data_IF_542301628181
#
_entry.id   IF_542301628181
#
_cell.length_a   1.000
_cell.length_b   1.000
_cell.length_c   1.000
_cell.angle_alpha   90.00
_cell.angle_beta   90.00
_cell.angle_gamma   90.00
#
_symmetry.space_group_name_H-M   'P 1'
#
loop_
_entity.id
_entity.type
_entity.pdbx_description
1 polymer ?
#
# COMPACT_ATOMS: atom_id res chain seq x y z
N UNK A 1 5.24 15.95 -16.80
CA UNK A 1 4.67 14.48 -17.19
C UNK A 1 5.11 13.76 -18.29
N UNK A 2 5.74 12.71 -17.86
CA UNK A 2 6.50 11.77 -18.78
C UNK A 2 5.17 10.84 -19.82
N UNK A 3 5.52 11.67 -21.02
CA UNK A 3 4.55 10.92 -22.26
C UNK A 3 4.96 10.13 -22.92
N UNK A 4 6.27 9.18 -22.40
CA UNK A 4 7.51 8.71 -23.11
C UNK A 4 6.32 7.06 -23.53
N UNK A 5 5.49 6.95 -22.59
CA UNK A 5 4.32 5.57 -22.67
C UNK A 5 3.27 6.08 -24.04
N UNK A 6 3.18 6.89 -24.68
CA UNK A 6 2.53 7.14 -26.09
C UNK A 6 3.30 7.00 -26.94
N UNK A 7 4.26 7.85 -26.60
CA UNK A 7 5.45 7.91 -28.39
C UNK A 7 5.98 7.03 -29.21
N UNK A 8 5.66 6.86 -29.92
CA UNK A 8 6.44 6.14 -31.13
C UNK A 8 7.62 6.42 -31.55
N UNK A 9 8.89 5.34 -32.22
CA UNK A 9 9.86 6.02 -32.92
C UNK A 9 8.68 6.88 -34.12
N UNK A 10 9.57 8.33 -34.22
CA UNK A 10 8.91 8.97 -35.01
C UNK A 10 8.40 10.09 -34.84
N UNK A 11 8.22 10.27 -33.41
CA UNK A 11 7.18 11.24 -32.97
C UNK A 11 5.78 11.22 -32.83
N UNK A 12 5.36 9.90 -33.34
CA UNK A 12 3.54 9.91 -33.51
C UNK A 12 3.18 9.61 -32.13
N UNK A 13 2.38 10.48 -31.72
CA UNK A 13 1.04 9.76 -30.60
C UNK A 13 0.43 8.71 -30.85
N UNK A 14 -0.34 7.74 -30.19
CA UNK A 14 -1.14 6.93 -30.63
C UNK A 14 -1.75 6.73 -29.56
N UNK A 15 -2.96 7.65 -28.96
CA UNK A 15 -4.10 7.59 -28.37
C UNK A 15 -4.82 6.27 -28.26
N UNK A 16 -4.74 4.91 -27.48
CA UNK A 16 -6.08 4.59 -27.36
C UNK A 16 -7.78 5.61 -27.16
N UNK A 17 -8.23 4.35 -28.10
CA UNK A 17 -10.13 5.32 -28.36
C UNK A 17 -10.69 5.41 -27.13
N UNK A 18 -10.41 4.78 -25.85
CA UNK A 18 -10.97 4.39 -24.51
C UNK A 18 -10.97 5.63 -23.60
N UNK A 19 -12.34 6.39 -23.72
CA UNK A 19 -12.42 7.27 -22.31
C UNK A 19 -12.19 6.57 -20.98
N UNK A 20 -10.57 7.38 -20.67
CA UNK A 20 -10.38 7.48 -19.31
C UNK A 20 -10.08 9.15 -18.66
N UNK A 21 -10.99 9.32 -18.18
CA UNK A 21 -11.58 10.80 -17.68
C UNK A 21 -10.59 10.62 -16.78
N UNK A 22 -9.82 12.27 -16.48
CA UNK A 22 -8.69 12.60 -15.94
C UNK A 22 -8.75 14.27 -15.38
N UNK A 23 -8.43 14.20 -13.96
CA UNK A 23 -8.84 15.91 -13.82
C UNK A 23 -7.11 16.31 -13.29
N UNK A 24 -7.15 17.67 -13.49
CA UNK A 24 -5.81 17.90 -13.52
C UNK A 24 -5.41 19.28 -12.53
N UNK A 25 -4.29 19.62 -13.09
CA UNK A 25 -3.70 20.31 -12.31
C UNK A 25 -4.49 22.35 -12.34
N UNK A 26 -4.68 22.26 -13.82
CA UNK A 26 -6.23 23.54 -14.36
C UNK A 26 -7.12 23.43 -13.99
N UNK A 27 -7.61 22.16 -13.36
CA UNK A 27 -8.78 22.02 -12.57
C UNK A 27 -9.94 21.34 -13.74
N UNK A 28 -9.36 20.85 -15.31
CA UNK A 28 -10.42 20.66 -16.26
C UNK A 28 -10.03 19.38 -16.23
N UNK A 29 -11.51 18.53 -16.82
CA UNK A 29 -11.32 17.07 -17.05
C UNK A 29 -11.23 17.06 -18.46
N UNK A 30 -9.87 16.00 -18.71
CA UNK A 30 -9.29 15.79 -19.93
C UNK A 30 -10.04 13.93 -20.33
N UNK A 31 -9.85 13.68 -21.55
CA UNK A 31 -10.65 12.59 -22.21
C UNK A 31 -9.43 11.41 -21.77
N UNK A 32 -8.49 11.63 -21.69
CA UNK A 32 -7.64 10.38 -21.07
C UNK A 32 -5.85 11.03 -20.50
N UNK A 33 -5.01 10.19 -20.26
CA UNK A 33 -3.69 10.82 -20.23
C UNK A 33 -3.07 11.06 -21.21
N UNK A 34 -3.18 10.34 -22.16
CA UNK A 34 -2.92 10.47 -23.78
C UNK A 34 -3.38 11.83 -24.45
N UNK A 35 -4.38 12.39 -24.47
CA UNK A 35 -5.07 13.56 -24.48
C UNK A 35 -4.58 14.71 -24.27
N UNK A 36 -3.99 14.54 -22.98
CA UNK A 36 -3.73 15.82 -22.13
C UNK A 36 -2.04 15.44 -22.52
N UNK A 37 -1.55 14.60 -22.92
CA UNK A 37 0.41 14.05 -23.27
C UNK A 37 0.43 15.37 -24.64
N UNK A 38 -0.92 14.84 -25.44
CA UNK A 38 -0.95 15.47 -26.73
C UNK A 38 -1.41 17.13 -26.80
N UNK A 39 -2.55 17.02 -25.81
CA UNK A 39 -2.52 19.12 -26.01
C UNK A 39 -1.98 19.79 -24.69
N UNK A 40 -0.71 19.13 -24.23
CA UNK A 40 0.56 19.83 -23.12
C UNK A 40 1.64 20.08 -24.70
N UNK A 41 1.97 19.29 -25.62
CA UNK A 41 2.90 19.29 -26.49
C UNK A 41 2.37 20.38 -27.54
N UNK A 42 1.13 20.03 -28.23
CA UNK A 42 0.45 21.27 -28.98
C UNK A 42 0.52 22.59 -28.76
N UNK A 43 -0.08 22.63 -27.29
CA UNK A 43 0.22 24.52 -26.90
C UNK A 43 1.24 24.55 -25.77
N UNK A 44 2.54 23.87 -25.74
CA UNK A 44 3.34 24.14 -24.95
C UNK A 44 2.45 24.25 -23.36
N UNK A 45 2.04 23.56 -23.23
CA UNK A 45 1.47 23.88 -21.31
C UNK A 45 2.21 22.44 -20.64
N UNK A 46 2.60 22.75 -19.25
CA UNK A 46 2.86 21.68 -18.27
C UNK A 46 1.71 21.40 -17.23
N UNK A 47 0.54 20.97 -17.87
CA UNK A 47 -0.82 20.53 -16.95
C UNK A 47 -0.47 19.23 -16.06
N UNK A 48 -0.54 18.85 -15.03
CA UNK A 48 -0.41 17.87 -14.48
C UNK A 48 -1.46 17.00 -13.95
N UNK A 49 -1.26 15.41 -13.76
CA UNK A 49 -2.52 15.15 -13.48
C UNK A 49 -2.90 15.32 -11.95
N UNK A 50 -3.99 15.25 -11.71
CA UNK A 50 -4.35 16.06 -10.14
C UNK A 50 -4.99 14.42 -9.42
N UNK A 51 -5.78 13.91 -10.19
CA UNK A 51 -6.35 12.50 -10.18
C UNK A 51 -7.22 12.17 -10.93
N UNK A 52 -7.75 10.09 -11.37
CA UNK A 52 -7.73 9.80 -12.59
C UNK A 52 -9.21 9.38 -12.67
N UNK A 53 -10.07 10.54 -12.63
CA UNK A 53 -11.42 10.76 -12.66
C UNK A 53 -11.99 12.19 -13.49
N UNK A 54 -13.22 12.49 -13.84
CA UNK A 54 -13.73 13.47 -13.84
C UNK A 54 -13.06 14.91 -12.51
N UNK A 55 -13.35 15.37 -12.84
CA UNK A 55 -13.34 16.55 -12.11
C UNK A 55 -14.34 17.39 -11.07
N UNK A 56 -13.82 16.53 -10.12
CA UNK A 56 -14.74 16.62 -9.06
C UNK A 56 -15.20 17.63 -8.39
N UNK A 57 -16.28 18.52 -8.46
CA UNK A 57 -16.54 19.61 -8.34
C UNK A 57 -16.90 19.70 -6.61
N UNK A 58 -16.25 20.77 -6.26
CA UNK A 58 -16.06 20.70 -4.56
C UNK A 58 -17.53 20.79 -3.70
N UNK A 59 -18.41 21.25 -4.53
CA UNK A 59 -19.01 22.03 -4.11
C UNK A 59 -20.64 20.91 -3.76
N UNK A 60 -21.07 20.45 -5.12
CA UNK A 60 -21.41 19.16 -5.44
C UNK A 60 -20.53 18.07 -4.32
N UNK A 61 -19.93 17.74 -4.72
CA UNK A 61 -18.80 16.79 -3.42
C UNK A 61 -18.92 16.92 -2.00
N UNK A 62 -19.35 18.38 -1.84
CA UNK A 62 -19.94 18.13 -0.18
C UNK A 62 -20.94 18.99 -0.24
N UNK A 63 -21.91 18.70 -1.02
CA UNK A 63 -23.40 19.22 -0.75
C UNK A 63 -23.95 18.31 0.44
N UNK A 64 -23.65 17.06 0.47
CA UNK A 64 -24.48 16.20 1.43
C UNK A 64 -23.70 16.50 2.86
N UNK A 65 -22.67 17.10 3.19
CA UNK A 65 -21.87 16.93 4.34
C UNK A 65 -21.84 18.44 4.73
N UNK A 66 -22.07 18.63 6.19
CA UNK A 66 -21.97 19.82 6.41
C UNK A 66 -22.77 20.64 7.11
N UNK A 67 -24.14 20.26 8.18
CA UNK A 67 -24.46 20.70 9.00
C UNK A 67 -23.76 21.18 10.09
N UNK A 68 -23.82 22.16 10.34
CA UNK A 68 -23.28 22.62 12.24
C UNK A 68 -22.63 21.41 12.93
N UNK A 69 -23.67 20.66 12.83
CA UNK A 69 -23.44 19.33 13.84
C UNK A 69 -23.46 18.16 13.22
N UNK A 70 -22.24 17.96 12.34
CA UNK A 70 -22.08 16.74 11.58
C UNK A 70 -21.52 16.20 12.24
N UNK A 71 -21.99 14.84 12.72
CA UNK A 71 -20.45 13.87 13.59
C UNK A 71 -20.33 13.15 12.32
N UNK A 72 -19.13 13.53 12.43
CA UNK A 72 -18.63 12.31 11.33
C UNK A 72 -18.24 10.78 11.54
N UNK A 73 -18.70 10.21 10.67
CA UNK A 73 -18.25 8.56 10.97
C UNK A 73 -16.24 8.20 11.21
N UNK A 74 -15.94 7.33 11.89
CA UNK A 74 -14.88 7.13 12.14
C UNK A 74 -13.93 6.22 10.88
N UNK A 75 -14.76 6.32 9.74
CA UNK A 75 -14.23 5.54 8.78
C UNK A 75 -13.42 5.68 8.08
N UNK A 76 -11.95 5.16 7.14
CA UNK A 76 -10.89 5.76 7.03
C UNK A 76 -11.04 5.43 5.62
N UNK A 77 -11.28 6.70 4.78
CA UNK A 77 -11.19 7.04 3.38
C UNK A 77 -10.25 7.74 2.95
N UNK A 78 -9.46 8.56 2.85
CA UNK A 78 -8.70 9.53 3.06
C UNK A 78 -8.92 10.54 1.78
N UNK A 79 -8.80 11.97 1.88
CA UNK A 79 -8.65 12.74 1.14
C UNK A 79 -7.77 13.93 0.98
N UNK A 80 -6.73 14.54 -0.25
CA UNK A 80 -5.56 15.00 0.10
C UNK A 80 -5.96 16.19 -0.45
N UNK A 81 -5.91 17.66 0.41
CA UNK A 81 -6.38 18.86 0.60
C UNK A 81 -5.18 19.42 -0.20
N UNK A 82 -5.71 20.69 -1.22
CA UNK A 82 -4.51 21.50 -1.70
C UNK A 82 -3.31 22.39 -0.83
N UNK A 83 -4.45 21.87 0.93
CA UNK A 83 -3.20 22.45 1.83
C UNK A 83 -2.26 21.47 2.31
N UNK A 84 -1.99 20.48 1.95
CA UNK A 84 -0.95 19.72 1.61
C UNK A 84 -1.48 18.75 2.81
N UNK A 85 -3.15 18.86 3.62
CA UNK A 85 -3.11 17.95 4.31
C UNK A 85 -3.69 16.87 4.03
N UNK A 86 -4.10 15.61 5.05
CA UNK A 86 -4.50 14.52 4.83
C UNK A 86 -5.82 14.41 5.38
N UNK A 87 -7.39 14.30 5.39
CA UNK A 87 -8.62 14.35 5.87
C UNK A 87 -9.22 12.96 5.47
N UNK A 88 -9.33 12.16 7.15
CA UNK A 88 -9.28 10.64 6.97
C UNK A 88 -10.61 10.35 6.61
N UNK A 89 -11.80 11.01 5.86
CA UNK A 89 -13.01 10.53 5.17
C UNK A 89 -13.32 11.87 4.89
N UNK A 90 -14.62 11.53 3.73
CA UNK A 90 -15.32 12.38 2.96
C UNK A 90 -16.17 13.67 3.70
N UNK A 91 -16.47 13.40 4.98
CA UNK A 91 -16.93 14.38 5.99
C UNK A 91 -15.87 14.86 6.62
N UNK A 92 -14.70 14.57 7.23
CA UNK A 92 -13.55 15.59 7.62
C UNK A 92 -12.98 16.69 6.62
N UNK A 93 -12.97 15.70 5.84
CA UNK A 93 -12.53 16.81 4.27
C UNK A 93 -13.52 18.20 3.99
N UNK A 94 -14.83 17.35 3.99
CA UNK A 94 -15.61 18.80 3.63
C UNK A 94 -16.06 19.52 4.47
N UNK A 95 -16.11 19.16 5.66
CA UNK A 95 -16.24 19.81 6.74
C UNK A 95 -14.91 21.12 7.10
N UNK A 96 -14.12 20.68 6.56
CA UNK A 96 -12.74 21.78 6.57
C UNK A 96 -12.52 22.73 5.27
N UNK A 97 -13.73 21.86 4.51
CA UNK A 97 -14.10 22.88 3.42
C UNK A 97 -14.42 24.00 3.09
N UNK A 98 -15.37 23.99 3.98
CA UNK A 98 -16.54 25.31 4.62
C UNK A 98 -15.54 25.64 5.62
N UNK A 99 -15.26 25.13 6.53
CA UNK A 99 -14.26 25.93 7.62
C UNK A 99 -13.27 26.53 6.96
N UNK A 100 -12.64 26.77 5.64
CA UNK A 100 -11.66 27.13 5.20
C UNK A 100 -12.50 28.56 3.89
N UNK A 101 -14.10 28.11 3.64
CA UNK A 101 -14.69 29.22 3.41
C UNK A 101 -14.62 28.95 1.67
N UNK A 102 -14.17 27.59 1.63
CA UNK A 102 -13.74 27.03 -0.21
C UNK A 102 -12.59 27.49 -0.94
N UNK A 103 -11.71 27.64 0.44
CA UNK A 103 -10.10 27.79 -0.32
C UNK A 103 -9.61 26.76 0.04
N UNK A 104 -9.72 25.57 0.73
CA UNK A 104 -9.47 24.44 0.20
C UNK A 104 -10.28 23.40 -0.89
N UNK A 105 -9.85 22.90 -2.03
CA UNK A 105 -9.81 22.29 -2.96
C UNK A 105 -9.54 20.70 -2.76
N UNK A 106 -9.86 19.41 -3.59
CA UNK A 106 -9.49 18.50 -3.40
C UNK A 106 -8.33 18.17 -4.46
N UNK A 107 -7.14 17.74 -3.96
CA UNK A 107 -5.85 17.92 -4.45
C UNK A 107 -5.50 16.11 -5.18
N UNK A 108 -6.04 15.03 -4.36
CA UNK A 108 -6.18 13.77 -4.83
C UNK A 108 -7.20 12.87 -3.80
N UNK A 109 -7.96 11.76 -4.43
CA UNK A 109 -8.14 11.02 -3.82
C UNK A 109 -7.78 9.82 -2.97
N UNK A 110 -7.57 9.80 -1.75
CA UNK A 110 -6.39 8.70 -1.26
C UNK A 110 -5.69 9.98 -0.16
N UNK A 111 -4.43 9.17 0.52
CA UNK A 111 -3.50 9.88 1.14
C UNK A 111 -2.67 10.10 -0.19
N UNK A 112 -1.64 11.59 0.08
CA UNK A 112 -0.92 11.72 -0.94
C UNK A 112 0.13 10.76 -0.93
N UNK A 113 0.12 10.05 -2.27
CA UNK A 113 1.63 9.43 -2.93
C UNK A 113 2.23 10.10 -3.29
N UNK A 114 3.49 10.67 -1.81
CA UNK A 114 4.40 11.45 -2.10
C UNK A 114 5.42 10.05 -2.51
N UNK A 115 6.50 10.35 -3.57
CA UNK A 115 7.36 9.76 -3.87
C UNK A 115 8.18 9.19 -2.47
N UNK A 116 8.15 9.64 -1.55
CA UNK A 116 8.60 9.42 0.00
C UNK A 116 8.04 7.99 0.57
N UNK A 117 7.08 7.73 -0.08
CA UNK A 117 6.24 6.49 0.20
C UNK A 117 6.93 4.66 -0.19
N UNK A 118 7.16 5.65 -1.51
CA UNK A 118 8.64 4.29 -2.65
C UNK A 118 9.90 4.32 -1.83
N UNK A 119 10.27 5.30 -1.27
CA UNK A 119 11.46 4.93 -0.50
C UNK A 119 11.92 4.41 0.74
N UNK A 120 10.26 4.41 1.14
CA UNK A 120 9.94 4.48 2.68
C UNK A 120 10.08 2.97 2.74
N UNK A 121 10.17 2.29 1.98
CA UNK A 121 10.28 0.55 2.07
C UNK A 121 11.99 0.35 1.57
N UNK A 122 12.56 1.10 1.07
CA UNK A 122 14.08 0.62 0.83
C UNK A 122 14.88 0.95 2.19
N UNK A 123 15.43 0.13 2.53
CA UNK A 123 16.67 0.22 3.65
C UNK A 123 18.02 1.05 3.18
N UNK A 124 18.15 2.31 3.39
CA UNK A 124 19.56 2.87 3.36
C UNK A 124 20.79 2.83 4.39
N UNK A 125 21.50 1.59 4.50
CA UNK A 125 22.64 1.89 5.17
C UNK A 125 23.87 2.70 5.15
N UNK A 126 23.98 3.44 4.28
CA UNK A 126 25.27 4.34 3.54
C UNK A 126 24.83 5.63 5.13
N UNK A 127 23.47 5.87 5.23
CA UNK A 127 23.34 7.30 6.01
C UNK A 127 23.52 6.65 7.57
N UNK A 128 24.02 5.46 7.89
CA UNK A 128 24.45 4.95 9.46
C UNK A 128 25.76 4.90 9.33
N UNK A 129 26.82 4.78 8.13
CA UNK A 129 28.04 4.70 8.64
C UNK A 129 28.57 5.90 9.00
N UNK A 130 29.99 5.75 9.52
CA UNK A 130 31.04 6.52 10.02
C UNK A 130 31.33 7.43 8.81
N UNK A 131 32.37 8.47 8.63
CA UNK A 131 32.50 9.04 8.08
C UNK A 131 34.07 8.08 6.89
N UNK A 132 34.27 7.20 7.68
CA UNK A 132 35.45 6.31 7.07
C UNK A 132 35.22 5.00 6.34
N UNK A 133 33.77 4.82 6.01
CA UNK A 133 32.58 3.87 5.18
C UNK A 133 33.09 2.79 5.72
N UNK A 134 33.61 1.96 6.72
CA UNK A 134 33.74 0.80 7.33
C UNK A 134 33.78 0.62 8.86
N UNK A 135 33.60 1.89 9.52
CA UNK A 135 33.41 1.94 10.75
C UNK A 135 32.12 1.16 11.31
N UNK A 136 31.95 1.24 12.79
CA UNK A 136 31.01 0.26 13.25
C UNK A 136 29.68 1.43 13.86
N UNK A 137 28.67 0.81 12.94
CA UNK A 137 27.21 1.47 13.03
C UNK A 137 26.60 2.28 14.57
N UNK A 138 26.85 3.32 14.79
CA UNK A 138 26.52 3.52 15.91
C UNK A 138 24.84 4.40 15.70
N UNK A 139 24.24 4.00 16.16
CA UNK A 139 22.74 4.06 16.57
C UNK A 139 22.27 4.99 17.88
N UNK A 140 21.30 5.68 17.59
CA UNK A 140 20.51 6.36 18.25
C UNK A 140 19.36 5.47 18.83
N UNK A 141 19.21 5.62 20.51
CA UNK A 141 18.10 5.27 21.18
C UNK A 141 16.50 5.34 20.77
N UNK A 142 16.39 6.44 19.40
CA UNK A 142 15.13 6.40 19.19
C UNK A 142 14.31 5.22 18.72
N UNK A 143 12.58 5.02 19.52
CA UNK A 143 12.37 4.16 18.85
C UNK A 143 11.50 4.10 17.91
N UNK A 144 11.45 4.10 16.55
CA UNK A 144 11.19 3.94 15.14
C UNK A 144 11.07 2.94 14.62
N UNK A 145 10.13 2.03 14.69
CA UNK A 145 10.49 0.27 14.38
C UNK A 145 10.21 0.10 13.11
N UNK A 146 11.09 -0.95 12.96
CA UNK A 146 11.02 -1.73 10.91
C UNK A 146 10.88 -2.79 11.02
N UNK A 147 9.64 -3.52 10.61
CA UNK A 147 10.07 -5.25 10.23
C UNK A 147 11.09 -5.13 9.27
N UNK A 148 11.68 -6.21 9.63
CA UNK A 148 13.07 -6.85 8.48
C UNK A 148 12.52 -7.88 7.70
N UNK A 149 12.94 -8.36 6.52
CA UNK A 149 12.14 -9.01 5.66
C UNK A 149 12.99 -10.52 6.42
N UNK A 150 13.72 -10.45 7.49
CA UNK A 150 13.90 -11.98 7.93
C UNK A 150 12.67 -11.61 9.14
N UNK A 151 11.42 -11.08 9.20
CA UNK A 151 10.17 -11.42 10.50
C UNK A 151 10.53 -10.71 11.36
N UNK A 152 11.59 -10.65 12.00
CA UNK A 152 12.44 -9.67 12.96
C UNK A 152 11.69 -7.97 13.25
N UNK A 153 11.51 -7.67 13.97
CA UNK A 153 11.28 -6.44 14.56
C UNK A 153 12.60 -5.27 15.11
N UNK A 154 12.92 -4.57 14.44
CA UNK A 154 14.31 -3.91 14.88
C UNK A 154 13.89 -2.37 15.53
N UNK A 155 14.45 -2.01 16.26
CA UNK A 155 14.27 -0.77 16.61
C UNK A 155 13.89 0.58 16.08
N UNK A 156 14.90 0.69 15.53
CA UNK A 156 14.84 1.41 14.10
C UNK A 156 15.82 1.04 13.07
N UNK A 157 15.82 1.55 11.86
CA UNK A 157 16.46 1.21 10.58
C UNK A 157 18.00 1.02 10.89
N UNK A 158 18.33 2.27 11.89
CA UNK A 158 19.68 1.82 12.18
C UNK A 158 19.99 0.89 12.87
N UNK A 159 19.20 0.13 13.82
CA UNK A 159 19.79 -1.19 14.26
C UNK A 159 19.28 -2.21 13.33
N UNK A 160 18.68 -2.06 12.24
CA UNK A 160 18.56 -3.34 11.52
C UNK A 160 19.59 -3.21 11.17
N UNK A 161 20.55 -2.12 9.87
CA UNK A 161 21.64 -1.99 9.55
C UNK A 161 22.76 -2.26 10.69
N UNK A 162 23.05 -2.11 11.75
CA UNK A 162 23.90 -2.38 12.70
C UNK A 162 23.91 -4.22 12.82
N UNK A 163 22.56 -4.90 12.44
CA UNK A 163 22.62 -6.42 12.46
C UNK A 163 23.07 -6.86 11.74
N UNK A 164 22.78 -5.98 10.33
CA UNK A 164 23.44 -6.88 9.18
C UNK A 164 25.08 -6.84 9.29
N UNK A 165 25.61 -5.54 9.67
CA UNK A 165 26.96 -5.19 9.74
C UNK A 165 27.48 -6.79 10.57
N UNK A 166 26.99 -6.51 12.29
CA UNK A 166 27.43 -7.34 13.28
C UNK A 166 27.28 -8.98 12.76
N UNK A 167 26.00 -9.17 11.89
CA UNK A 167 25.87 -10.66 11.88
C UNK A 167 26.57 -10.93 10.43
N UNK A 168 26.89 -9.91 9.72
CA UNK A 168 27.07 -10.50 8.66
C UNK A 168 25.99 -10.92 7.32
N UNK A 169 24.70 -10.37 7.35
CA UNK A 169 23.32 -10.12 7.08
C UNK A 169 23.25 -9.14 5.74
N UNK A 170 22.29 -9.62 5.24
CA UNK A 170 21.23 -8.76 3.98
C UNK A 170 20.01 -8.92 4.64
N UNK A 171 19.90 -8.63 5.79
CA UNK A 171 18.06 -8.00 6.14
C UNK A 171 17.39 -6.99 5.51
N UNK A 172 16.75 -6.96 4.37
CA UNK A 172 16.05 -5.39 4.15
C UNK A 172 15.29 -5.36 4.85
N UNK A 173 14.74 -3.94 4.59
CA UNK A 173 13.13 -3.67 4.96
C UNK A 173 11.81 -4.06 5.22
N UNK A 174 11.10 -4.70 5.21
CA UNK A 174 9.76 -5.11 4.48
C UNK A 174 8.75 -3.82 4.91
N UNK A 175 8.38 -3.59 5.84
CA UNK A 175 7.56 -2.26 6.18
C UNK A 175 7.91 -2.07 7.17
N UNK A 176 7.48 -0.40 7.73
CA UNK A 176 7.63 0.73 8.69
C UNK A 176 6.70 -0.16 9.83
N UNK A 177 7.25 0.10 11.09
CA UNK A 177 6.28 -0.47 12.26
C UNK A 177 6.88 -2.04 12.69
N UNK A 178 6.20 -2.53 14.03
CA UNK A 178 7.13 -3.52 14.56
C UNK A 178 6.21 -4.70 13.41
N UNK A 179 7.14 -5.61 13.14
CA UNK A 179 6.42 -7.23 12.72
C UNK A 179 5.57 -7.37 13.12
N UNK A 180 4.93 -7.80 12.92
CA UNK A 180 3.22 -8.86 12.85
C UNK A 180 3.43 -10.06 14.00
N UNK A 181 2.91 -9.79 15.46
CA UNK A 181 3.22 -11.15 16.38
C UNK A 181 2.17 -11.43 16.63
N UNK A 182 2.13 -12.69 16.31
CA UNK A 182 1.32 -13.54 17.03
C UNK A 182 0.95 -13.60 18.84
N UNK A 183 0.20 -12.67 19.00
CA UNK A 183 -0.58 -12.80 20.66
C UNK A 183 -1.40 -14.15 21.00
N UNK A 184 -0.48 -15.39 21.79
CA UNK A 184 -1.10 -16.18 22.35
C UNK A 184 -1.55 -16.36 23.82
N UNK A 185 -1.48 -15.26 24.59
CA UNK A 185 -1.77 -14.96 25.45
C UNK A 185 -4.11 -15.28 25.92
N UNK A 186 -4.33 -15.02 25.31
CA UNK A 186 -5.62 -15.31 24.46
C UNK A 186 -6.11 -16.84 24.84
N UNK A 187 -5.21 -17.56 24.60
CA UNK A 187 -5.10 -19.42 24.77
C UNK A 187 -4.75 -19.72 25.90
N UNK A 188 -5.37 -20.46 26.90
CA UNK A 188 -5.25 -21.41 28.27
C UNK A 188 -3.93 -22.37 28.17
N UNK A 189 -2.99 -22.06 28.68
CA UNK A 189 -1.73 -22.31 28.84
C UNK A 189 -2.33 -23.85 29.89
N UNK A 190 -2.00 -25.03 30.06
CA UNK A 190 -2.21 -25.91 31.22
C UNK A 190 -1.07 -26.62 31.05
N UNK A 191 -0.11 -26.25 31.93
CA UNK A 191 0.99 -27.62 31.94
C UNK A 191 2.29 -27.43 30.98
N UNK A 192 2.21 -26.34 30.24
CA UNK A 192 2.92 -26.60 28.61
C UNK A 192 1.99 -27.09 27.39
N UNK A 193 0.97 -27.38 27.98
CA UNK A 193 -0.09 -27.82 26.72
C UNK A 193 -1.07 -26.62 26.34
N UNK A 194 -0.93 -26.29 25.35
CA UNK A 194 -2.09 -25.03 24.79
C UNK A 194 -3.48 -25.63 24.77
N UNK A 195 -4.75 -25.58 25.47
CA UNK A 195 -5.96 -26.69 25.35
C UNK A 195 -6.43 -24.97 24.07
N UNK A 196 -7.23 -26.14 22.61
CA UNK A 196 -7.71 -25.04 21.73
C UNK A 196 -8.96 -25.56 21.64
N UNK A 197 -9.83 -25.05 21.17
CA UNK A 197 -10.84 -25.53 21.39
C UNK A 197 -11.24 -25.81 19.71
N UNK A 198 -12.32 -26.52 19.41
CA UNK A 198 -12.37 -27.66 17.87
C UNK A 198 -13.28 -26.59 16.91
N UNK A 199 -12.78 -25.22 16.85
CA UNK A 199 -13.15 -24.03 16.20
C UNK A 199 -12.00 -24.03 14.90
N UNK A 200 -12.64 -24.36 13.98
CA UNK A 200 -12.30 -24.47 12.23
C UNK A 200 -12.34 -23.10 11.75
N UNK A 201 -11.48 -22.12 12.19
CA UNK A 201 -11.60 -20.38 11.63
C UNK A 201 -10.18 -20.22 10.92
N UNK A 202 -9.99 -20.82 9.83
CA UNK A 202 -8.47 -21.02 9.14
C UNK A 202 -7.92 -19.52 8.84
N UNK A 203 -6.17 -19.84 10.03
CA UNK A 203 -5.41 -18.51 9.31
C UNK A 203 -4.42 -18.90 8.33
N UNK A 204 -3.96 -17.87 7.40
CA UNK A 204 -2.56 -18.07 7.08
C UNK A 204 -1.18 -17.40 7.68
N UNK A 205 -0.45 -17.83 8.17
CA UNK A 205 0.80 -17.84 8.91
C UNK A 205 1.66 -16.68 7.93
N UNK A 206 2.88 -16.39 8.35
CA UNK A 206 3.79 -15.64 8.06
C UNK A 206 4.80 -16.61 6.92
N UNK A 207 4.74 -17.55 7.25
CA UNK A 207 5.36 -18.69 6.75
C UNK A 207 4.54 -19.13 5.66
N UNK A 208 3.38 -18.88 4.79
CA UNK A 208 2.69 -19.38 3.96
C UNK A 208 1.78 -20.37 4.38
N UNK A 209 1.86 -20.92 5.95
CA UNK A 209 1.31 -22.26 5.96
C UNK A 209 -0.21 -21.73 6.63
N UNK A 210 -1.33 -22.53 6.36
CA UNK A 210 -2.33 -22.38 6.65
C UNK A 210 -2.57 -23.35 7.98
N UNK A 211 -3.31 -22.37 9.01
CA UNK A 211 -3.08 -22.92 10.32
C UNK A 211 -4.97 -23.57 10.45
N UNK A 212 -5.04 -24.16 11.05
CA UNK A 212 -6.81 -24.41 11.34
C UNK A 212 -7.69 -23.55 11.91
N UNK A 213 -6.70 -22.83 12.80
CA UNK A 213 -7.32 -21.77 13.70
C UNK A 213 -5.78 -20.66 14.28
N UNK A 214 -6.34 -19.71 15.23
CA UNK A 214 -5.69 -19.51 15.82
C UNK A 214 -4.34 -19.71 16.78
N UNK A 215 -5.50 -20.37 17.08
CA UNK A 215 -4.86 -21.67 18.71
C UNK A 215 -3.90 -22.52 18.14
N UNK A 216 -4.09 -23.20 17.01
CA UNK A 216 -3.77 -24.55 16.41
C UNK A 216 -1.97 -23.64 15.99
N UNK A 217 -1.87 -21.86 14.89
CA UNK A 217 -0.89 -21.43 15.54
C UNK A 217 0.24 -21.58 16.54
N UNK A 218 -0.75 -20.85 17.44
CA UNK A 218 -0.28 -20.86 18.50
C UNK A 218 0.61 -21.85 19.14
N UNK A 219 -0.25 -23.09 19.11
CA UNK A 219 -0.07 -24.47 19.80
C UNK A 219 1.27 -24.64 18.96
N UNK A 220 1.40 -25.21 17.14
CA UNK A 220 2.39 -25.09 16.70
C UNK A 220 3.96 -23.96 16.73
N UNK A 221 3.48 -22.51 17.14
CA UNK A 221 4.55 -21.84 17.98
C UNK A 221 5.34 -21.86 18.98
N UNK A 222 4.69 -22.56 19.91
CA UNK A 222 4.66 -23.13 20.92
C UNK A 222 6.02 -24.61 21.12
N UNK A 223 5.63 -25.48 20.53
CA UNK A 223 6.01 -26.71 20.21
C UNK A 223 6.91 -26.77 19.31
N UNK A 224 7.21 -25.85 18.45
CA UNK A 224 8.71 -25.84 17.47
C UNK A 224 9.33 -24.78 17.63
N UNK A 225 9.27 -23.94 18.93
CA UNK A 225 9.71 -22.91 18.80
C UNK A 225 9.88 -22.02 17.88
N UNK A 226 9.25 -21.82 16.92
CA UNK A 226 8.47 -21.02 16.25
C UNK A 226 7.98 -19.24 16.13
N UNK A 227 7.91 -18.32 15.37
CA UNK A 227 7.42 -17.17 15.81
C UNK A 227 6.42 -16.72 14.62
N UNK A 228 5.78 -18.05 14.17
CA UNK A 228 4.83 -17.65 12.73
C UNK A 228 3.62 -16.89 13.61
N UNK A 229 3.41 -15.52 12.14
CA UNK A 229 2.07 -14.80 12.58
C UNK A 229 0.82 -14.50 11.90
N UNK A 230 0.09 -14.40 12.56
CA UNK A 230 -1.25 -14.10 11.07
C UNK A 230 -0.81 -13.45 10.02
N UNK A 231 -1.00 -13.75 9.12
CA UNK A 231 -0.46 -13.10 7.66
C UNK A 231 -1.60 -12.27 7.11
N UNK A 232 -3.16 -13.07 7.56
CA UNK A 232 -4.40 -12.83 7.03
C UNK A 232 -5.19 -14.22 7.43
N UNK A 233 -6.51 -13.73 8.17
CA UNK A 233 -7.40 -14.51 7.98
C UNK A 233 -7.85 -15.41 6.95
N UNK A 234 -8.32 -16.79 7.26
CA UNK A 234 -8.33 -18.20 5.60
C UNK A 234 -7.35 -18.61 5.56
N UNK A 235 -7.72 -19.63 4.49
CA UNK A 235 -6.41 -20.14 4.04
C UNK A 235 -5.37 -19.83 3.11
N UNK A 236 -4.53 -19.93 3.28
CA UNK A 236 -3.04 -19.44 2.26
C UNK A 236 -3.84 -19.51 0.87
N UNK A 237 -3.35 -18.65 0.16
CA UNK A 237 -4.20 -17.99 -1.40
C UNK A 237 -2.76 -18.87 -2.15
N UNK A 238 -2.85 -19.85 -2.52
CA UNK A 238 -1.77 -20.47 -3.66
C UNK A 238 -1.81 -19.45 -4.77
N UNK A 239 -1.25 -18.21 -5.63
CA UNK A 239 -0.98 -17.28 -6.21
C UNK A 239 -1.01 -18.08 -7.24
N UNK A 240 -0.54 -19.20 -8.25
CA UNK A 240 -0.75 -20.23 -9.14
C UNK A 240 -2.38 -20.68 -9.58
N UNK A 241 -3.13 -21.08 -8.15
CA UNK A 241 -4.26 -21.16 -8.77
C UNK A 241 -5.30 -20.23 -8.39
N UNK A 242 -4.67 -19.45 -7.97
CA UNK A 242 -5.24 -17.93 -7.79
C UNK A 242 -5.45 -16.90 -9.13
N UNK A 243 -4.61 -16.77 -9.82
CA UNK A 243 -4.42 -15.92 -10.75
C UNK A 243 -4.17 -17.06 -12.03
N UNK A 244 -4.92 -18.26 -12.14
CA UNK A 244 -4.58 -19.07 -13.36
C UNK A 244 -5.74 -18.55 -14.21
N UNK A 245 -6.92 -18.19 -14.33
CA UNK A 245 -7.84 -18.01 -15.11
C UNK A 245 -7.29 -16.18 -15.40
N UNK A 246 -6.52 -14.93 -15.28
CA UNK A 246 -6.31 -14.11 -15.15
C UNK A 246 -5.09 -14.13 -15.93
N UNK A 247 -4.77 -14.56 -17.35
CA UNK A 247 -3.81 -14.80 -18.07
C UNK A 247 -3.24 -15.25 -19.75
N UNK A 248 -4.20 -13.95 -20.28
CA UNK A 248 -4.20 -13.85 -21.84
C UNK A 248 -3.24 -12.47 -21.91
N UNK A 249 -2.38 -12.39 -23.14
CA UNK A 249 -1.89 -11.00 -23.22
C UNK A 249 -2.99 -9.78 -23.54
N UNK A 250 -4.25 -10.43 -23.52
CA UNK A 250 -5.38 -9.41 -23.80
C UNK A 250 -6.43 -9.60 -22.51
N UNK A 251 -5.81 -9.46 -21.37
CA UNK A 251 -6.73 -9.26 -20.39
C UNK A 251 -7.52 -7.89 -19.77
N UNK A 252 -8.53 -7.81 -20.19
CA UNK A 252 -9.49 -6.99 -19.79
C UNK A 252 -9.66 -6.49 -19.01
N UNK A 253 -9.21 -5.94 -17.60
CA UNK A 253 -9.70 -6.48 -16.14
C UNK A 253 -11.11 -5.04 -16.03
N UNK A 254 -11.76 -5.91 -15.25
CA UNK A 254 -12.97 -4.70 -15.09
C UNK A 254 -12.62 -4.00 -14.40
N UNK A 255 -13.49 -2.53 -13.77
CA UNK A 255 -13.04 -1.79 -12.43
C UNK A 255 -13.58 -1.77 -11.23
N UNK A 256 -14.22 -3.18 -11.16
CA UNK A 256 -14.79 -3.48 -10.07
C UNK A 256 -13.48 -3.30 -8.60
N UNK A 257 -14.17 -2.89 -7.26
CA UNK A 257 -12.75 -2.41 -6.48
C UNK A 257 -13.18 -4.08 -5.13
N UNK A 258 -12.13 -4.55 -5.44
CA UNK A 258 -12.20 -5.69 -4.37
C UNK A 258 -10.32 -5.33 -3.95
N UNK A 259 -9.55 -4.96 -3.09
CA UNK A 259 -8.48 -4.33 -3.64
C UNK A 259 -7.85 -5.75 -3.09
N UNK A 260 -6.20 -5.71 -3.41
CA UNK A 260 -5.62 -6.82 -2.82
C UNK A 260 -3.59 -5.98 -2.34
N UNK A 261 -3.51 -6.01 -0.94
CA UNK A 261 -2.05 -5.63 -1.06
C UNK A 261 -1.13 -6.30 -1.38
N UNK A 262 -0.47 -6.15 -2.02
CA UNK A 262 1.11 -6.99 -2.98
C UNK A 262 1.87 -6.81 -1.95
N UNK A 263 2.93 -7.94 -1.80
CA UNK A 263 4.30 -7.61 -1.15
C UNK A 263 5.34 -6.31 -1.65
N UNK A 264 5.19 -5.58 -2.57
CA UNK A 264 5.84 -4.57 -2.79
C UNK A 264 5.26 -3.52 -2.48
N UNK A 265 4.30 -3.30 -1.49
CA UNK A 265 2.96 -2.41 -0.15
C UNK A 265 2.27 -1.92 -1.32
N UNK A 266 1.99 -1.98 -2.52
CA UNK A 266 1.10 -1.56 -3.56
C UNK A 266 -0.51 -2.25 -3.22
N UNK A 267 -1.27 -1.23 -3.66
CA UNK A 267 -2.88 -1.94 -3.61
C UNK A 267 -3.27 -1.89 -5.17
N UNK A 268 -3.45 -3.27 -5.24
CA UNK A 268 -4.34 -3.70 -6.83
C UNK A 268 -5.68 -3.50 -6.42
N UNK A 269 -6.37 -2.98 -7.45
CA UNK A 269 -7.72 -2.40 -7.76
C UNK A 269 -8.81 -4.21 -7.30
N UNK A 270 -8.01 -4.68 -8.00
CA UNK A 270 -8.41 -5.83 -8.00
C UNK A 270 -7.86 -7.31 -8.37
N UNK A 271 -8.34 -8.52 -8.53
CA UNK A 271 -7.59 -9.83 -8.81
C UNK A 271 -7.52 -9.98 -10.45
N UNK A 272 -8.10 -9.21 -10.98
CA UNK A 272 -6.97 -9.47 -12.95
C UNK A 272 -6.22 -8.67 -12.54
N UNK A 273 -6.08 -6.87 -12.07
CA UNK A 273 -5.26 -6.40 -12.00
C UNK A 273 -4.25 -6.57 -10.79
N UNK A 274 -3.96 -7.32 -10.10
CA UNK A 274 -2.90 -8.04 -9.49
C UNK A 274 -1.96 -8.75 -9.90
N UNK A 275 -3.13 -9.65 -9.91
CA UNK A 275 -2.63 -11.57 -11.11
C UNK A 275 -2.11 -11.09 -12.44
N UNK A 276 -2.67 -9.46 -13.40
CA UNK A 276 -1.43 -9.20 -14.34
C UNK A 276 0.09 -9.21 -13.69
N UNK A 277 -0.35 -7.90 -12.77
CA UNK A 277 1.16 -7.05 -12.31
C UNK A 277 1.78 -8.96 -11.91
N UNK A 278 1.72 -9.69 -11.20
CA UNK A 278 1.84 -10.94 -10.68
C UNK A 278 3.28 -11.38 -11.80
N UNK A 279 2.31 -12.03 -12.66
CA UNK A 279 2.52 -12.14 -14.14
C UNK A 279 3.43 -11.36 -14.69
N UNK A 280 3.50 -9.82 -15.23
CA UNK A 280 4.67 -8.94 -15.21
C UNK A 280 5.96 -8.77 -14.41
N UNK A 281 5.93 -9.13 -13.27
CA UNK A 281 6.79 -9.23 -12.50
C UNK A 281 7.47 -10.64 -12.45
N UNK A 282 7.39 -11.55 -13.02
CA UNK A 282 7.43 -13.06 -13.08
C UNK A 282 8.02 -13.48 -11.85
N UNK A 283 6.86 -13.30 -11.12
CA UNK A 283 6.52 -13.78 -9.63
C UNK A 283 7.64 -13.18 -8.29
N UNK A 284 8.00 -11.98 -8.71
CA UNK A 284 8.50 -11.66 -7.41
C UNK A 284 7.32 -10.98 -7.02
N UNK A 285 6.21 -10.42 -7.73
CA UNK A 285 5.07 -9.99 -6.31
C UNK A 285 4.02 -11.00 -6.12
N UNK A 286 3.76 -11.33 -5.05
CA UNK A 286 3.19 -12.24 -4.35
C UNK A 286 1.65 -11.16 -2.96
N UNK A 287 1.01 -12.40 -2.50
CA UNK A 287 -0.37 -11.71 -2.30
C UNK A 287 0.24 -11.60 -0.34
N UNK A 288 0.34 -10.16 -0.71
CA UNK A 288 0.53 -9.95 1.30
C UNK A 288 -1.10 -10.10 1.86
N UNK A 289 -2.20 -9.59 1.82
CA UNK A 289 -3.39 -9.75 2.03
C UNK A 289 -4.31 -9.36 1.24
N UNK A 290 -5.67 -9.91 0.99
CA UNK A 290 -6.96 -9.50 0.74
C UNK A 290 -7.27 -8.18 1.49
N UNK A 291 -8.01 -6.98 0.77
CA UNK A 291 -7.85 -5.71 1.26
C UNK A 291 -6.78 -4.35 0.64
N UNK A 292 -6.72 -3.66 1.57
CA UNK A 292 -5.40 -2.37 1.38
C UNK A 292 -4.58 -2.93 2.17
N UNK A 293 -3.25 -2.49 1.76
CA UNK A 293 -2.40 -1.87 2.69
C UNK A 293 -2.50 -0.85 3.44
#
# INVERSE_FOLDING_TARGET
MDCSEFRQAKGLMLCPKIAKPVCRTDDNTYVSKCDLCRQNLESNKNVAVKYERQCIQIQDYCKDFGSDKTYCTLEYMPHCGSDGKVYGNQCNFCFNVRKSKGALSLQHLGRSLRDEDIQANTLDCSQHLQATGNGPISCTRIYFPVCGTDGNTYANECELCRHNQEKNKLVGKKHVGECPKMDCSEFRQAKGLMLCPKIAKPVCGTDDNTYVSKCDLCRQNLESNKNVAVKYGGQCIQIQDYCKDFGSDKTYCTLEYMPHCGSDGKVYGNQCNFCFNVRKSKGALSLQHLGRC
#
